data_IF_145112320934
#
_entry.id   IF_145112320934
#
_cell.length_a   1.000
_cell.length_b   1.000
_cell.length_c   1.000
_cell.angle_alpha   90.00
_cell.angle_beta   90.00
_cell.angle_gamma   90.00
#
_symmetry.space_group_name_H-M   'P 1'
#
loop_
_entity.id
_entity.type
_entity.pdbx_description
1 polymer ?
#
# COMPACT_ATOMS: atom_id res chain seq x y z
N UNK A 1 -23.56 -27.80 5.56
CA UNK A 1 -22.88 -26.47 4.65
C UNK A 1 -22.33 -24.85 5.49
N UNK A 2 -21.40 -25.56 5.65
CA UNK A 2 -21.07 -24.46 6.87
C UNK A 2 -19.55 -24.57 6.22
N UNK A 3 -18.85 -23.66 6.49
CA UNK A 3 -17.39 -23.08 6.40
C UNK A 3 -17.55 -21.09 5.42
N UNK A 4 -18.49 -20.45 5.79
CA UNK A 4 -17.98 -18.99 4.98
C UNK A 4 -17.76 -18.41 6.31
N UNK A 5 -18.05 -18.81 7.81
CA UNK A 5 -17.92 -18.03 8.79
C UNK A 5 -16.29 -17.59 9.11
N UNK A 6 -15.18 -19.08 9.05
CA UNK A 6 -13.60 -18.38 9.09
C UNK A 6 -12.91 -17.81 8.23
N UNK A 7 -13.54 -17.98 7.14
CA UNK A 7 -12.97 -17.18 6.25
C UNK A 7 -12.77 -16.03 6.08
N UNK A 8 -13.71 -15.41 6.17
CA UNK A 8 -13.76 -14.04 6.36
C UNK A 8 -12.78 -13.34 7.69
N UNK A 9 -12.80 -14.02 8.69
CA UNK A 9 -12.01 -13.09 10.34
C UNK A 9 -10.20 -13.48 9.45
N UNK A 10 -10.04 -14.40 8.08
CA UNK A 10 -8.53 -14.76 8.20
C UNK A 10 -8.32 -13.86 6.76
N UNK A 11 -9.23 -13.10 6.10
CA UNK A 11 -9.14 -12.05 5.09
C UNK A 11 -9.17 -11.08 5.36
N UNK A 12 -10.03 -10.49 6.45
CA UNK A 12 -10.04 -9.29 7.04
C UNK A 12 -8.31 -8.78 7.72
N UNK A 13 -8.14 -9.85 8.47
CA UNK A 13 -6.37 -9.67 9.10
C UNK A 13 -5.63 -10.12 7.99
N UNK A 14 -5.78 -10.30 6.93
CA UNK A 14 -4.75 -10.01 5.59
C UNK A 14 -5.06 -8.70 5.45
N UNK A 15 -6.64 -8.55 4.93
CA UNK A 15 -6.20 -7.02 4.34
C UNK A 15 -5.69 -5.99 5.51
N UNK A 16 -5.81 -5.86 6.46
CA UNK A 16 -5.80 -4.83 7.58
C UNK A 16 -4.05 -4.67 7.62
N UNK A 17 -3.32 -6.01 7.26
CA UNK A 17 -1.69 -6.09 7.24
C UNK A 17 -1.18 -5.57 5.95
N UNK A 18 -2.45 -5.91 5.31
CA UNK A 18 -1.45 -5.17 3.70
C UNK A 18 -2.36 -3.87 3.90
N UNK A 19 -3.01 -2.99 4.13
CA UNK A 19 -3.07 -1.70 4.61
C UNK A 19 -1.88 -0.79 5.36
N UNK A 20 -1.67 -1.72 6.59
CA UNK A 20 -0.81 -1.40 6.92
C UNK A 20 0.67 -1.03 6.09
N UNK A 21 1.06 -2.05 4.98
CA UNK A 21 2.23 -2.56 4.66
C UNK A 21 2.18 -1.09 3.60
N UNK A 22 1.01 -1.14 2.92
CA UNK A 22 0.63 0.66 1.80
C UNK A 22 1.22 1.91 2.71
N UNK A 23 0.51 1.72 3.93
CA UNK A 23 0.84 3.24 4.82
C UNK A 23 2.19 3.43 5.23
N UNK A 24 3.41 1.82 5.51
CA UNK A 24 4.62 1.55 5.68
C UNK A 24 5.70 2.53 4.82
N UNK A 25 4.69 1.73 3.05
CA UNK A 25 5.24 2.10 2.07
C UNK A 25 5.32 4.03 1.38
N UNK A 26 4.17 4.41 2.16
CA UNK A 26 4.30 6.00 1.44
C UNK A 26 5.10 6.55 2.64
N UNK A 27 4.96 6.25 3.75
CA UNK A 27 6.20 6.24 4.70
C UNK A 27 8.01 6.42 4.90
N UNK A 28 8.12 5.51 3.92
CA UNK A 28 9.68 4.84 3.34
C UNK A 28 9.61 6.15 2.25
N UNK A 29 8.95 6.16 1.07
CA UNK A 29 8.65 6.55 -0.08
C UNK A 29 8.90 8.32 0.41
N UNK A 30 8.61 8.56 1.36
CA UNK A 30 8.72 10.43 2.16
C UNK A 30 10.35 9.97 2.08
N UNK A 31 10.15 9.53 3.53
CA UNK A 31 11.83 9.70 4.18
C UNK A 31 12.85 9.35 3.30
N UNK A 32 12.64 8.70 2.22
CA UNK A 32 13.46 8.74 0.88
C UNK A 32 13.90 10.09 0.36
N UNK A 33 12.93 10.54 -0.09
CA UNK A 33 12.96 12.04 -0.80
C UNK A 33 13.88 12.89 0.15
N UNK A 34 12.93 12.95 1.67
CA UNK A 34 13.75 13.75 2.66
C UNK A 34 15.08 13.39 2.61
N UNK A 35 16.03 12.21 2.63
CA UNK A 35 17.19 11.96 2.94
C UNK A 35 18.04 12.32 1.52
N UNK A 36 16.65 12.83 0.25
CA UNK A 36 17.46 13.64 -1.31
C UNK A 36 17.00 15.37 -0.58
N UNK A 37 16.64 15.61 0.39
CA UNK A 37 16.82 16.86 0.22
C UNK A 37 15.36 17.50 -0.58
N UNK A 38 14.76 16.43 -1.19
CA UNK A 38 13.46 16.75 -1.56
C UNK A 38 12.09 16.96 -0.78
N UNK A 39 11.57 17.46 -1.43
CA UNK A 39 10.04 17.46 -0.77
C UNK A 39 9.06 16.89 -1.18
N UNK A 40 8.66 15.78 -0.23
CA UNK A 40 7.76 15.13 -0.48
C UNK A 40 6.32 15.38 -1.13
N UNK A 41 6.22 16.30 -2.34
CA UNK A 41 5.23 17.18 -2.61
C UNK A 41 4.79 16.09 -4.12
N UNK A 42 3.23 16.86 -4.16
CA UNK A 42 3.34 16.13 -5.82
C UNK A 42 2.29 14.69 -5.30
N UNK A 43 2.20 14.25 -6.94
CA UNK A 43 1.03 12.99 -6.76
C UNK A 43 2.40 11.97 -6.37
N UNK A 44 1.63 10.59 -6.09
CA UNK A 44 1.88 9.35 -5.37
C UNK A 44 3.11 9.19 -6.41
N UNK A 45 4.29 8.71 -6.29
CA UNK A 45 5.10 8.23 -7.10
C UNK A 45 5.26 6.67 -7.31
N UNK A 46 4.80 5.58 -6.32
CA UNK A 46 4.71 4.76 -6.45
C UNK A 46 4.09 3.95 -7.79
N UNK A 47 4.04 2.69 -8.08
CA UNK A 47 3.32 1.81 -9.15
C UNK A 47 2.02 0.55 -9.12
N UNK A 48 1.25 0.50 -9.63
CA UNK A 48 0.53 -0.92 -9.02
C UNK A 48 1.50 -2.16 -9.49
N UNK A 49 2.64 -2.08 -10.21
CA UNK A 49 3.48 -2.98 -10.75
C UNK A 49 4.45 -3.45 -9.36
N UNK A 50 4.77 -2.52 -8.87
CA UNK A 50 5.83 -2.09 -7.80
C UNK A 50 4.74 -2.36 -6.93
N UNK A 51 3.68 -2.27 -6.26
CA UNK A 51 2.62 -2.77 -5.28
C UNK A 51 2.10 -4.70 -5.05
N UNK A 52 1.96 -5.13 -6.94
CA UNK A 52 2.31 -6.47 -6.93
C UNK A 52 3.23 -6.91 -6.23
N UNK A 53 4.35 -6.10 -6.91
CA UNK A 53 5.78 -7.07 -5.75
C UNK A 53 6.00 -7.05 -4.87
N UNK A 54 5.20 -5.84 -3.97
CA UNK A 54 5.64 -6.11 -2.69
C UNK A 54 4.30 -6.83 -1.86
N UNK A 55 2.93 -7.03 -2.08
CA UNK A 55 2.14 -7.70 -1.41
C UNK A 55 2.78 -8.89 -1.15
N UNK A 56 3.33 -10.02 -2.38
CA UNK A 56 3.84 -10.62 -1.99
C UNK A 56 4.22 -11.29 -0.67
N UNK A 57 5.42 -10.28 -0.41
CA UNK A 57 6.05 -10.15 0.35
C UNK A 57 5.45 -10.32 2.16
N UNK A 58 3.90 -9.79 1.89
CA UNK A 58 2.83 -9.44 2.80
C UNK A 58 2.01 -10.65 3.10
N UNK A 59 1.36 -11.20 2.02
CA UNK A 59 0.51 -12.24 1.63
C UNK A 59 0.66 -13.55 1.91
N UNK A 60 2.25 -13.68 1.22
CA UNK A 60 2.44 -14.97 1.34
C UNK A 60 2.08 -15.70 -0.14
N UNK A 61 1.89 -17.06 0.16
CA UNK A 61 1.41 -17.60 -0.62
C UNK A 61 -0.28 -17.72 -1.61
N UNK A 62 -0.65 -16.16 -1.27
CA UNK A 62 -1.55 -16.06 -2.31
C UNK A 62 -1.56 -15.95 -3.99
N UNK A 63 -2.58 -16.11 -4.64
CA UNK A 63 -2.36 -16.32 -5.98
C UNK A 63 -3.69 -15.82 -6.88
N UNK A 64 -3.29 -15.28 -8.12
CA UNK A 64 -4.14 -15.03 -9.13
C UNK A 64 -5.10 -13.72 -8.70
N UNK A 65 -6.38 -13.45 -8.81
CA UNK A 65 -6.99 -12.45 -8.26
C UNK A 65 -6.74 -12.01 -7.04
N UNK A 66 -6.67 -12.67 -5.91
CA UNK A 66 -6.76 -12.34 -4.35
C UNK A 66 -5.58 -11.37 -3.99
N UNK A 67 -4.35 -12.22 -5.07
CA UNK A 67 -2.88 -11.33 -4.86
C UNK A 67 -3.13 -9.93 -5.70
N UNK A 68 -3.95 -10.00 -6.61
CA UNK A 68 -4.42 -8.30 -7.66
C UNK A 68 -5.26 -7.75 -6.56
N UNK A 69 -6.01 -8.39 -5.93
CA UNK A 69 -7.07 -7.09 -5.28
C UNK A 69 -6.16 -6.87 -3.83
N UNK A 70 -5.11 -7.68 -3.43
CA UNK A 70 -4.59 -7.02 -2.43
C UNK A 70 -3.67 -6.07 -2.65
N UNK A 71 -2.71 -6.09 -4.02
CA UNK A 71 -1.90 -5.29 -4.90
C UNK A 71 -2.57 -3.79 -4.58
N UNK A 72 -4.11 -3.84 -5.00
CA UNK A 72 -4.46 -2.86 -5.18
C UNK A 72 -4.95 -2.11 -3.93
N UNK A 73 -5.17 -2.91 -2.89
CA UNK A 73 -5.76 -2.22 -1.98
C UNK A 73 -4.27 -1.76 -0.95
N UNK A 74 -3.36 -2.09 -1.39
CA UNK A 74 -1.58 -1.55 -0.93
C UNK A 74 -1.49 -0.81 -2.08
N UNK A 75 -2.07 -0.64 -3.13
CA UNK A 75 -1.35 0.60 -3.49
C UNK A 75 -2.27 2.06 -3.27
N UNK A 76 -3.76 1.71 -2.94
CA UNK A 76 -4.89 2.46 -2.43
C UNK A 76 -4.55 3.17 -1.42
N UNK A 77 -3.87 2.07 -0.42
CA UNK A 77 -3.84 2.98 0.64
C UNK A 77 -2.27 3.53 1.14
N UNK A 78 -1.59 3.20 0.30
CA UNK A 78 -0.23 4.15 0.18
C UNK A 78 -0.52 5.50 -0.53
N UNK A 79 -1.09 5.24 -1.71
CA UNK A 79 -1.71 6.84 -2.62
C UNK A 79 -2.03 7.66 -1.53
N UNK A 80 -3.25 6.59 -0.82
CA UNK A 80 -4.14 8.00 0.04
C UNK A 80 -3.42 8.31 1.30
N UNK A 81 -2.67 7.49 1.44
CA UNK A 81 -2.04 8.32 2.75
C UNK A 81 -0.45 9.16 2.41
N UNK A 82 -0.12 8.80 1.41
CA UNK A 82 1.01 9.97 0.23
C UNK A 82 0.24 11.21 0.35
N UNK A 83 -0.99 11.00 -0.91
CA UNK A 83 -1.96 12.57 -0.38
C UNK A 83 -2.10 13.51 0.36
N UNK A 84 -2.56 12.82 1.58
CA UNK A 84 -3.61 13.01 2.81
C UNK A 84 -1.69 13.67 3.81
N UNK A 85 -0.46 13.35 2.87
CA UNK A 85 0.69 13.77 4.34
C UNK A 85 1.57 14.52 3.27
N UNK A 86 0.89 14.87 1.99
CA UNK A 86 1.82 15.31 0.86
C UNK A 86 2.15 17.00 1.16
N UNK A 87 3.40 17.25 1.24
CA UNK A 87 4.04 18.69 1.28
C UNK A 87 3.19 19.86 0.18
N UNK A 88 3.11 20.82 0.43
CA UNK A 88 2.72 21.70 -0.44
C UNK A 88 3.59 21.93 -1.27
N UNK A 89 3.61 21.96 -3.00
CA UNK A 89 4.75 21.98 -3.73
C UNK A 89 4.32 23.66 -3.70
N UNK A 90 5.81 24.32 -3.18
CA UNK A 90 6.29 25.82 -3.29
C UNK A 90 5.84 26.25 -5.16
N UNK A 91 4.81 26.95 -5.18
CA UNK A 91 4.65 27.50 -6.04
C UNK A 91 5.91 28.57 -6.46
N UNK A 92 5.84 29.38 -7.54
CA UNK A 92 6.91 29.88 -8.39
C UNK A 92 5.88 31.40 -8.00
#
# INVERSE_FOLDING_TARGET
MENQSERSGSEDGVSGRVEEAGLAWAGEMRAALHAEGRPAAGGWPGTLSEARARVVSVVGRQRGEELERFARLLYGAARDAWLSQREPTPRD
#
